data_IF_952329107591
#
_entry.id   IF_952329107591
#
_cell.length_a   1.000
_cell.length_b   1.000
_cell.length_c   1.000
_cell.angle_alpha   90.00
_cell.angle_beta   90.00
_cell.angle_gamma   90.00
#
_symmetry.space_group_name_H-M   'P 1'
#
loop_
_entity.id
_entity.type
_entity.pdbx_description
1 polymer ?
#
# COMPACT_ATOMS: atom_id res chain seq x y z
N UNK A 1 -27.44 -17.80 19.30
CA UNK A 1 -27.84 -17.25 18.22
C UNK A 1 -26.51 -15.99 17.43
N UNK A 2 -25.49 -16.17 16.47
CA UNK A 2 -24.45 -15.56 16.22
C UNK A 2 -24.84 -14.71 15.18
N UNK A 3 -25.38 -13.57 15.91
CA UNK A 3 -25.34 -12.10 15.16
C UNK A 3 -24.26 -12.18 13.22
N UNK A 4 -25.71 -11.93 12.66
CA UNK A 4 -25.31 -12.19 11.01
C UNK A 4 -24.03 -10.89 10.85
N UNK A 5 -22.94 -10.83 11.08
CA UNK A 5 -22.16 -9.56 11.04
C UNK A 5 -22.23 -9.52 9.67
N UNK A 6 -22.48 -8.25 9.11
CA UNK A 6 -22.08 -7.98 7.82
C UNK A 6 -20.93 -8.22 7.11
N UNK A 7 -20.57 -8.93 6.02
CA UNK A 7 -19.29 -8.97 5.15
C UNK A 7 -18.15 -7.91 5.62
N UNK A 8 -16.93 -8.09 5.86
CA UNK A 8 -15.82 -6.83 5.87
C UNK A 8 -16.18 -6.25 4.45
N UNK A 9 -16.21 -6.67 3.41
CA UNK A 9 -16.52 -5.71 2.27
C UNK A 9 -17.77 -4.88 2.06
N UNK A 10 -18.79 -5.30 2.51
CA UNK A 10 -19.93 -4.20 2.83
C UNK A 10 -19.80 -3.50 3.70
N UNK A 11 -19.19 -3.34 4.70
CA UNK A 11 -18.92 -2.93 6.32
C UNK A 11 -17.72 -1.65 5.45
N UNK A 12 -16.87 -2.27 4.88
CA UNK A 12 -15.39 -0.82 4.44
C UNK A 12 -15.95 0.04 3.12
N UNK A 13 -16.86 -0.65 2.20
CA UNK A 13 -17.57 0.15 1.27
C UNK A 13 -18.61 0.64 1.67
N UNK A 14 -19.15 0.66 2.66
CA UNK A 14 -20.50 1.50 2.84
C UNK A 14 -19.51 2.97 3.93
N UNK A 15 -18.09 2.65 4.47
CA UNK A 15 -17.60 3.21 5.27
C UNK A 15 -16.98 3.96 4.32
N UNK A 16 -16.48 3.82 3.34
CA UNK A 16 -15.76 4.26 2.14
C UNK A 16 -16.87 5.53 1.17
N UNK A 17 -17.97 5.18 1.09
CA UNK A 17 -18.68 5.75 0.51
C UNK A 17 -19.44 6.96 1.19
N UNK A 18 -19.07 7.17 2.41
CA UNK A 18 -19.49 8.63 3.90
C UNK A 18 -18.18 9.33 3.81
N UNK A 19 -17.40 8.47 4.31
CA UNK A 19 -15.79 8.80 5.16
C UNK A 19 -15.62 9.99 4.55
N UNK A 20 -15.49 10.90 4.95
CA UNK A 20 -14.42 12.12 4.54
C UNK A 20 -13.30 12.37 5.22
N UNK A 21 -11.88 12.58 4.62
CA UNK A 21 -10.93 13.22 5.28
C UNK A 21 -11.17 14.62 5.83
N UNK A 22 -10.92 14.66 6.95
CA UNK A 22 -11.14 15.87 7.80
C UNK A 22 -10.56 17.76 7.27
N UNK A 23 -9.13 17.47 6.77
CA UNK A 23 -8.39 18.24 6.26
C UNK A 23 -9.23 18.62 4.57
N UNK A 24 -9.35 18.03 3.98
CA UNK A 24 -9.76 17.87 2.18
C UNK A 24 -11.41 18.20 2.22
N UNK A 25 -11.84 17.43 2.94
CA UNK A 25 -13.55 17.37 2.98
C UNK A 25 -13.86 16.36 2.08
N UNK A 26 -13.07 15.04 1.62
CA UNK A 26 -12.50 14.74 0.37
C UNK A 26 -13.29 13.04 0.62
N UNK A 27 -13.64 12.06 -0.01
CA UNK A 27 -13.59 10.81 0.46
C UNK A 27 -12.11 10.21 0.51
N UNK A 28 -11.76 9.53 1.04
CA UNK A 28 -10.00 9.02 1.08
C UNK A 28 -9.79 8.25 -0.12
N UNK A 29 -10.36 7.52 -0.92
CA UNK A 29 -10.29 7.16 -2.34
C UNK A 29 -9.52 8.42 -3.27
N UNK A 30 -9.81 9.37 -3.14
CA UNK A 30 -9.47 10.95 -4.07
C UNK A 30 -8.34 11.47 -3.61
N UNK A 31 -7.99 11.02 -2.58
CA UNK A 31 -6.29 11.51 -1.33
C UNK A 31 -5.16 10.14 -1.92
N UNK A 32 -5.19 9.65 -3.20
CA UNK A 32 -4.16 8.54 -3.95
C UNK A 32 -2.91 10.13 -4.34
N UNK A 33 -2.07 9.71 -4.94
CA UNK A 33 -0.87 10.43 -5.48
C UNK A 33 -1.18 10.43 -6.64
N UNK A 34 -1.54 11.67 -7.67
CA UNK A 34 -1.48 11.78 -9.24
C UNK A 34 0.26 10.98 -9.68
N UNK A 35 0.99 11.60 -9.31
CA UNK A 35 1.90 10.81 -9.96
C UNK A 35 2.61 9.31 -9.57
N UNK A 36 1.70 8.77 -8.48
CA UNK A 36 1.99 7.13 -8.06
C UNK A 36 0.83 6.53 -9.18
N UNK A 37 -0.03 7.06 -9.35
CA UNK A 37 -1.55 6.92 -10.87
C UNK A 37 -0.30 6.72 -11.64
N UNK A 38 0.40 7.76 -12.46
CA UNK A 38 1.18 8.09 -13.82
C UNK A 38 2.03 6.57 -13.84
N UNK A 39 2.84 6.72 -12.51
CA UNK A 39 3.56 5.47 -12.12
C UNK A 39 3.42 4.31 -12.79
N UNK A 40 1.95 3.80 -11.87
CA UNK A 40 1.40 2.55 -12.35
C UNK A 40 0.79 2.63 -13.77
N UNK A 41 0.58 3.59 -14.31
CA UNK A 41 0.22 3.72 -15.86
C UNK A 41 1.46 3.31 -16.30
N UNK A 42 2.70 3.53 -16.34
CA UNK A 42 3.62 3.98 -17.39
C UNK A 42 4.17 1.96 -16.67
N UNK A 43 4.31 1.97 -15.79
CA UNK A 43 4.92 0.65 -15.47
C UNK A 43 3.74 -0.55 -16.21
N UNK A 44 2.69 -0.35 -16.33
CA UNK A 44 1.60 -1.73 -16.53
C UNK A 44 1.78 -1.53 -18.65
N UNK A 45 1.98 -0.36 -18.89
CA UNK A 45 1.98 0.02 -20.41
C UNK A 45 3.71 -0.57 -20.80
N UNK A 46 4.73 -0.95 -20.18
CA UNK A 46 5.67 -1.28 -20.26
C UNK A 46 5.80 -2.47 -19.83
N UNK A 47 4.63 -3.58 -19.68
CA UNK A 47 4.31 -5.24 -19.28
C UNK A 47 4.81 -5.47 -17.66
N UNK A 48 4.91 -4.98 -16.99
CA UNK A 48 5.14 -4.99 -15.39
C UNK A 48 4.29 -5.48 -14.81
N UNK A 49 4.45 -6.51 -13.72
CA UNK A 49 3.21 -6.98 -13.23
C UNK A 49 3.18 -6.31 -11.56
N UNK A 50 2.16 -5.39 -11.54
CA UNK A 50 2.47 -5.18 -10.07
C UNK A 50 2.03 -5.40 -9.18
N UNK A 51 2.07 -5.11 -7.76
CA UNK A 51 1.59 -5.51 -6.62
C UNK A 51 1.89 -4.52 -5.46
N UNK A 52 0.58 -4.41 -4.56
CA UNK A 52 0.52 -3.74 -3.64
C UNK A 52 0.93 -4.98 -2.20
N UNK A 53 2.03 -4.19 -1.30
CA UNK A 53 2.75 -4.62 -0.46
C UNK A 53 2.70 -3.94 0.82
N UNK A 54 1.49 -4.21 1.90
CA UNK A 54 1.05 -2.64 2.60
C UNK A 54 1.18 -3.73 4.70
N UNK A 55 1.50 -2.85 5.20
CA UNK A 55 1.10 -3.03 6.80
C UNK A 55 -0.76 -3.47 6.90
N UNK A 56 -0.99 -2.55 6.05
CA UNK A 56 -2.76 -2.50 6.40
C UNK A 56 -3.35 -3.96 5.90
N UNK A 57 -4.81 -4.10 6.58
CA UNK A 57 -5.24 -5.12 5.81
C UNK A 57 -5.94 -5.22 4.94
N UNK A 58 -5.67 -6.77 4.47
CA UNK A 58 -5.82 -7.61 2.35
C UNK A 58 -7.32 -7.01 2.39
N UNK A 59 -7.88 -7.63 3.24
CA UNK A 59 -9.35 -7.26 2.74
C UNK A 59 -10.05 -6.08 2.63
N UNK A 60 -9.25 -5.47 3.68
CA UNK A 60 -10.21 -3.63 3.74
C UNK A 60 -9.63 -3.18 2.18
N UNK A 61 -8.18 -3.16 1.81
CA UNK A 61 -7.82 -2.99 0.46
C UNK A 61 -8.29 -3.48 -1.06
N UNK A 62 -8.44 -4.83 -0.80
CA UNK A 62 -9.29 -5.68 -1.84
C UNK A 62 -10.60 -4.45 -2.30
N UNK A 63 -11.19 -4.11 -1.41
CA UNK A 63 -12.42 -3.41 -1.67
C UNK A 63 -12.72 -2.33 -2.58
N UNK A 64 -11.65 -1.46 -2.19
CA UNK A 64 -11.23 -0.52 -3.28
C UNK A 64 -10.26 -0.26 -4.41
N UNK A 65 -9.09 -0.87 -3.60
CA UNK A 65 -7.73 -0.69 -4.75
C UNK A 65 -7.92 -1.39 -6.22
N UNK A 66 -8.57 -2.58 -6.58
CA UNK A 66 -8.75 -2.54 -7.70
C UNK A 66 -9.45 -1.14 -8.73
N UNK A 67 -9.89 -0.59 -8.12
CA UNK A 67 -11.05 0.32 -8.68
C UNK A 67 -9.98 1.62 -8.89
N UNK A 68 -9.69 2.03 -7.80
CA UNK A 68 -8.43 3.16 -8.03
C UNK A 68 -7.17 2.85 -8.70
N UNK A 69 -6.81 1.88 -8.72
CA UNK A 69 -4.87 1.70 -8.92
C UNK A 69 -5.00 0.73 -10.07
N UNK A 70 -6.18 -0.16 -10.55
CA UNK A 70 -5.91 -0.82 -11.89
C UNK A 70 -5.27 -2.37 -10.83
N UNK A 71 -5.43 -2.49 -9.80
CA UNK A 71 -4.64 -3.96 -9.28
C UNK A 71 -5.07 -4.80 -8.69
N UNK A 72 -5.22 -5.72 -9.09
CA UNK A 72 -6.19 -6.83 -9.48
C UNK A 72 -6.28 -7.79 -7.30
N UNK A 73 -7.00 -8.67 -7.20
CA UNK A 73 -7.13 -9.07 -5.51
C UNK A 73 -6.00 -9.61 -5.28
N UNK A 74 -5.71 -10.17 -6.59
CA UNK A 74 -4.46 -11.43 -5.90
C UNK A 74 -3.26 -10.89 -6.24
N UNK A 75 -3.47 -9.59 -6.69
CA UNK A 75 -1.80 -9.11 -6.66
C UNK A 75 -1.88 -7.76 -5.04
N UNK A 76 -2.58 -7.96 -4.27
CA UNK A 76 -2.84 -7.35 -3.33
C UNK A 76 -2.20 -8.27 -2.07
N UNK A 77 -0.88 -7.88 -1.72
CA UNK A 77 -0.52 -8.07 -0.08
C UNK A 77 -0.92 -7.37 0.90
N UNK A 78 -1.06 -7.78 2.06
CA UNK A 78 -1.47 -7.21 3.35
C UNK A 78 -1.55 -7.93 4.96
N UNK A 79 -1.56 -7.34 5.74
CA UNK A 79 -2.03 -8.27 7.27
C UNK A 79 -3.34 -8.34 6.91
N UNK A 80 -3.07 -9.99 7.44
CA UNK A 80 -4.56 -10.77 7.59
C UNK A 80 -4.80 -11.75 8.97
N UNK A 81 -5.83 -11.31 8.86
CA UNK A 81 -6.13 -12.69 9.81
C UNK A 81 -6.89 -14.02 9.69
N UNK A 82 -6.61 -14.87 10.39
CA UNK A 82 -7.26 -16.54 10.07
C UNK A 82 -8.57 -16.67 9.55
N UNK A 83 -8.79 -17.32 8.46
CA UNK A 83 -10.23 -17.70 7.87
C UNK A 83 -10.14 -19.32 8.14
N UNK A 84 -11.55 -19.52 8.25
CA UNK A 84 -12.03 -20.76 8.06
C UNK A 84 -12.92 -20.68 6.89
N UNK A 85 -13.07 -22.40 6.47
CA UNK A 85 -13.87 -22.55 6.06
C UNK A 85 -14.95 -23.49 6.79
N UNK A 86 -16.38 -22.75 6.44
CA UNK A 86 -17.61 -22.95 7.53
C UNK A 86 -18.44 -23.42 5.97
N UNK A 87 -19.40 -24.09 6.97
CA UNK A 87 -20.50 -24.32 6.30
C UNK A 87 -22.11 -22.94 6.39
N UNK A 88 -22.51 -22.13 6.22
CA UNK A 88 -23.42 -21.22 6.02
C UNK A 88 -25.12 -21.91 5.18
N UNK A 89 -25.72 -22.16 5.91
CA UNK A 89 -27.14 -22.29 5.01
C UNK A 89 -26.82 -23.46 4.36
N UNK A 90 -25.90 -24.54 4.63
CA UNK A 90 -25.79 -25.74 3.72
C UNK A 90 -24.65 -25.29 2.44
N UNK A 91 -23.99 -24.05 2.21
CA UNK A 91 -23.31 -23.82 1.62
C UNK A 91 -22.03 -23.34 1.89
N UNK A 92 -20.92 -23.74 1.29
CA UNK A 92 -19.68 -23.30 1.90
C UNK A 92 -19.57 -21.77 1.69
N UNK A 93 -18.69 -21.02 2.98
CA UNK A 93 -18.14 -19.54 3.42
C UNK A 93 -17.28 -19.80 3.92
N UNK A 94 -16.47 -18.58 3.56
CA UNK A 94 -15.17 -18.34 4.03
C UNK A 94 -15.71 -17.58 5.51
N UNK A 95 -15.10 -17.94 6.69
CA UNK A 95 -15.29 -17.14 8.14
C UNK A 95 -13.85 -16.85 8.41
N UNK A 96 -14.20 -15.06 8.62
CA UNK A 96 -12.61 -14.23 9.15
C UNK A 96 -12.39 -14.59 10.68
N UNK A 97 -11.82 -15.19 11.27
CA UNK A 97 -11.45 -15.35 12.52
C UNK A 97 -11.22 -14.03 13.28
N UNK A 98 -11.60 -13.40 14.23
CA UNK A 98 -10.75 -13.06 15.59
C UNK A 98 -9.23 -12.92 15.78
N UNK A 99 -8.74 -13.85 15.04
CA UNK A 99 -7.45 -14.76 15.40
C UNK A 99 -6.17 -13.79 14.38
N UNK A 100 -5.01 -13.26 14.61
CA UNK A 100 -4.11 -12.61 13.87
C UNK A 100 -3.28 -13.91 13.21
N UNK A 101 -3.38 -13.91 11.85
CA UNK A 101 -2.31 -14.49 11.20
C UNK A 101 -1.02 -14.45 10.52
N UNK A 102 -0.68 -13.03 10.37
CA UNK A 102 0.25 -12.41 10.24
C UNK A 102 0.39 -10.68 9.52
N UNK A 103 1.43 -10.26 10.11
CA UNK A 103 1.91 -9.08 10.37
C UNK A 103 2.59 -8.33 8.76
N UNK A 104 1.90 -7.21 8.11
CA UNK A 104 3.17 -7.51 6.37
C UNK A 104 3.45 -6.49 6.56
N UNK A 105 4.30 -5.88 7.72
CA UNK A 105 5.45 -4.82 8.20
C UNK A 105 6.34 -5.05 8.11
N UNK A 106 7.52 -4.07 7.80
CA UNK A 106 9.03 -4.58 7.95
C UNK A 106 9.32 -5.88 7.27
N UNK A 107 10.20 -6.29 8.02
CA UNK A 107 10.80 -7.93 7.88
C UNK A 107 9.35 -8.78 7.13
N UNK A 108 8.20 -8.59 7.31
CA UNK A 108 6.93 -9.43 6.92
C UNK A 108 6.82 -9.54 5.48
N UNK A 109 7.40 -8.17 4.75
CA UNK A 109 6.88 -7.68 3.54
C UNK A 109 7.60 -8.64 2.45
N UNK A 110 9.15 -8.22 2.98
CA UNK A 110 9.57 -9.66 1.76
C UNK A 110 9.49 -11.43 2.50
N UNK A 111 9.27 -11.62 3.54
CA UNK A 111 8.58 -12.75 3.53
C UNK A 111 6.84 -12.99 3.11
N UNK A 112 5.90 -12.36 2.51
CA UNK A 112 5.35 -12.26 1.79
C UNK A 112 5.21 -12.03 0.39
N UNK A 113 6.15 -11.53 0.09
CA UNK A 113 6.73 -11.39 -1.89
C UNK A 113 7.10 -12.72 -1.68
N UNK A 114 7.96 -13.26 -1.15
CA UNK A 114 8.54 -14.42 -1.34
C UNK A 114 7.59 -15.47 -1.35
N UNK A 115 6.68 -15.43 -0.48
CA UNK A 115 5.42 -16.67 0.00
C UNK A 115 4.24 -16.52 -1.37
N UNK A 116 4.06 -15.41 -1.86
CA UNK A 116 2.77 -15.05 -2.48
C UNK A 116 2.73 -14.93 -4.16
N UNK A 117 4.28 -14.08 -4.19
CA UNK A 117 4.93 -14.42 -5.59
C UNK A 117 5.78 -14.89 -6.09
N UNK A 118 6.75 -15.61 -5.03
CA UNK A 118 7.73 -16.87 -5.48
C UNK A 118 8.77 -15.89 -6.44
N UNK A 119 8.82 -14.51 -6.69
CA UNK A 119 10.02 -13.70 -7.32
C UNK A 119 10.66 -12.46 -6.57
N UNK A 120 11.84 -12.38 -6.23
CA UNK A 120 12.07 -11.06 -6.07
C UNK A 120 11.61 -9.82 -7.03
N UNK A 121 11.06 -8.41 -6.19
CA UNK A 121 10.77 -7.68 -7.06
C UNK A 121 12.43 -7.09 -7.59
N UNK A 122 11.71 -6.22 -8.92
CA UNK A 122 13.19 -5.94 -10.06
C UNK A 122 13.16 -3.98 -9.20
N UNK A 123 11.99 -3.90 -9.10
CA UNK A 123 11.45 -2.43 -8.25
C UNK A 123 10.88 -2.45 -7.51
N UNK A 124 11.15 -1.41 -6.21
CA UNK A 124 10.19 -1.50 -5.11
C UNK A 124 9.96 0.17 -4.35
N UNK A 125 8.80 0.16 -4.12
CA UNK A 125 8.58 1.76 -3.68
C UNK A 125 7.92 1.54 -2.43
N UNK A 126 8.41 2.73 -1.40
CA UNK A 126 8.11 2.60 -0.08
C UNK A 126 7.91 4.27 0.48
N UNK A 127 7.37 4.73 1.44
CA UNK A 127 7.59 5.77 2.26
C UNK A 127 7.76 5.77 3.90
N UNK A 128 8.33 4.44 4.14
CA UNK A 128 8.56 4.53 5.50
C UNK A 128 9.26 3.43 5.83
N UNK A 129 10.11 3.40 7.37
CA UNK A 129 10.99 2.40 7.90
C UNK A 129 10.19 1.03 7.92
N UNK A 130 8.57 1.18 7.68
CA UNK A 130 7.83 -0.34 7.53
C UNK A 130 8.60 -0.94 6.10
N UNK A 131 8.90 0.23 5.13
CA UNK A 131 9.61 -0.41 3.68
C UNK A 131 10.82 -0.88 3.73
N UNK A 132 11.90 -0.40 4.73
CA UNK A 132 13.18 -0.74 4.55
C UNK A 132 13.54 -2.30 4.62
N UNK A 133 13.08 -3.17 4.81
CA UNK A 133 13.51 -4.56 4.70
C UNK A 133 12.86 -5.02 2.90
N UNK A 134 11.77 -4.81 2.59
CA UNK A 134 11.74 -5.11 1.32
C UNK A 134 12.17 -4.42 0.09
N UNK A 135 12.82 -2.73 0.38
CA UNK A 135 13.64 -2.09 -0.47
C UNK A 135 15.10 -2.67 -0.05
N UNK A 136 15.50 -3.25 1.30
CA UNK A 136 16.73 -3.67 0.71
C UNK A 136 17.04 -5.09 0.02
N UNK A 137 15.80 -6.02 0.39
CA UNK A 137 15.91 -7.44 -0.47
C UNK A 137 15.55 -7.08 -1.88
N UNK A 138 14.46 -6.20 -2.46
CA UNK A 138 14.41 -5.87 -3.59
C UNK A 138 15.99 -5.40 -4.56
N UNK A 139 16.81 -4.51 -3.96
CA UNK A 139 18.28 -4.41 -4.09
C UNK A 139 19.21 -5.44 -4.25
N UNK A 140 19.31 -5.83 -2.98
CA UNK A 140 20.47 -6.96 -2.62
C UNK A 140 20.68 -7.76 -3.57
N UNK A 141 21.00 -7.81 -4.68
CA UNK A 141 21.09 -8.81 -5.80
C UNK A 141 21.61 -7.71 -7.16
N UNK A 142 22.43 -9.02 -7.71
CA UNK A 142 22.87 -8.11 -8.95
C UNK A 142 21.95 -7.85 -10.63
N UNK A 143 22.12 -6.81 -11.36
CA UNK A 143 21.63 -6.36 -12.24
C UNK A 143 20.85 -5.28 -11.81
N UNK A 144 20.51 -4.42 -13.20
CA UNK A 144 19.13 -3.06 -12.78
C UNK A 144 18.24 -3.79 -11.52
N UNK A 145 18.26 -2.73 -10.58
CA UNK A 145 17.00 -2.87 -9.46
C UNK A 145 16.61 -1.56 -9.35
N UNK A 146 15.60 -1.01 -8.53
CA UNK A 146 15.16 0.44 -8.40
C UNK A 146 14.39 0.39 -7.32
N UNK A 147 15.04 1.59 -5.87
CA UNK A 147 14.00 1.50 -4.85
C UNK A 147 14.11 2.84 -5.12
N UNK A 148 12.80 3.18 -4.39
CA UNK A 148 12.14 4.19 -4.54
C UNK A 148 11.49 4.68 -3.08
N UNK A 149 11.86 6.07 -2.57
CA UNK A 149 11.24 6.07 -1.27
C UNK A 149 10.64 7.58 -2.00
N UNK A 150 9.48 7.92 -1.17
CA UNK A 150 8.22 9.04 -1.26
C UNK A 150 8.73 10.17 -0.03
N UNK A 151 9.37 10.81 -0.05
CA UNK A 151 9.64 11.59 0.94
C UNK A 151 8.68 12.37 0.99
N UNK A 152 7.61 13.01 2.47
CA UNK A 152 6.78 13.76 2.60
C UNK A 152 7.25 15.17 2.92
N UNK A 153 7.70 16.08 2.23
CA UNK A 153 7.97 17.06 2.48
C UNK A 153 7.35 18.56 2.19
N UNK A 154 5.52 18.16 1.97
CA UNK A 154 5.33 19.10 1.46
C UNK A 154 4.04 19.22 2.14
N UNK A 155 4.04 20.69 3.40
CA UNK A 155 2.88 20.92 4.33
C UNK A 155 2.00 21.64 3.21
N UNK A 156 2.31 22.25 2.65
CA UNK A 156 1.05 23.28 1.96
C UNK A 156 0.34 22.49 1.61
N UNK A 157 0.46 21.04 0.26
CA UNK A 157 -0.71 20.52 -0.30
C UNK A 157 -0.65 19.17 -0.14
N UNK A 158 0.50 18.85 0.48
CA UNK A 158 0.24 17.60 1.76
C UNK A 158 0.62 17.45 3.40
N UNK A 159 1.18 16.75 3.86
CA UNK A 159 2.14 17.00 5.07
C UNK A 159 3.48 17.35 4.45
N UNK A 160 4.57 17.11 5.62
CA UNK A 160 5.80 17.11 6.25
C UNK A 160 5.82 16.43 7.28
N UNK A 161 6.44 15.32 6.86
CA UNK A 161 6.95 14.28 8.12
C UNK A 161 7.94 13.62 7.83
N UNK A 162 8.38 13.61 8.68
CA UNK A 162 10.17 11.61 8.17
C UNK A 162 9.91 11.52 10.09
N UNK A 163 11.37 11.86 10.53
CA UNK A 163 11.79 10.84 11.98
C UNK A 163 11.35 11.15 13.11
N UNK A 164 10.42 11.73 13.17
CA UNK A 164 9.22 11.74 14.17
C UNK A 164 8.08 11.91 14.08
N UNK A 165 8.00 11.10 12.87
CA UNK A 165 6.20 10.99 12.75
C UNK A 165 5.59 9.78 13.46
N UNK A 166 5.08 9.83 14.30
CA UNK A 166 3.89 8.39 14.59
C UNK A 166 3.40 7.90 13.70
N UNK A 167 3.17 7.74 12.38
CA UNK A 167 2.04 7.72 11.46
C UNK A 167 3.65 7.71 10.19
N UNK A 168 3.89 6.42 9.11
CA UNK A 168 5.14 6.99 8.37
C UNK A 168 6.12 7.70 9.03
N UNK A 169 6.35 6.82 10.03
CA UNK A 169 7.65 6.86 10.13
C UNK A 169 8.90 6.56 9.68
N UNK A 170 9.71 7.85 8.94
CA UNK A 170 10.88 7.89 7.95
C UNK A 170 11.95 8.06 8.56
N UNK A 171 12.77 7.02 8.90
CA UNK A 171 14.38 7.29 9.43
C UNK A 171 15.41 6.73 8.70
N UNK A 172 15.56 5.39 9.18
CA UNK A 172 16.15 4.70 9.02
C UNK A 172 16.42 4.12 7.48
N UNK A 173 15.11 4.21 6.51
CA UNK A 173 14.97 4.08 5.65
C UNK A 173 15.42 4.97 4.55
N UNK A 174 15.57 6.18 5.03
CA UNK A 174 16.13 7.68 4.61
C UNK A 174 17.52 7.56 4.71
N UNK A 175 18.73 6.92 5.83
CA UNK A 175 19.96 6.65 5.99
C UNK A 175 20.02 5.79 5.13
N UNK A 176 19.32 4.91 4.93
CA UNK A 176 19.91 3.41 4.08
C UNK A 176 19.41 3.85 2.82
N UNK A 177 18.57 4.65 2.44
CA UNK A 177 18.57 5.13 1.22
C UNK A 177 19.60 6.17 0.53
N UNK A 178 20.30 7.05 1.41
CA UNK A 178 21.73 7.60 1.29
C UNK A 178 22.60 6.86 0.80
N UNK A 179 22.94 5.73 1.50
CA UNK A 179 24.57 4.64 1.27
C UNK A 179 24.09 3.41 0.37
N UNK A 180 22.59 3.01 0.09
CA UNK A 180 22.63 2.48 -1.20
C UNK A 180 21.81 2.89 -2.16
N UNK A 181 22.41 4.55 -2.42
CA UNK A 181 21.62 5.41 -3.58
C UNK A 181 20.52 5.21 -4.14
N UNK A 182 19.48 5.01 -3.11
CA UNK A 182 18.39 4.85 -3.50
C UNK A 182 17.58 6.33 -4.01
N UNK A 183 16.48 6.13 -4.89
CA UNK A 183 15.64 7.41 -5.51
C UNK A 183 15.15 7.78 -3.52
N UNK A 184 15.13 8.93 -3.71
CA UNK A 184 14.30 9.72 -2.59
C UNK A 184 13.25 10.66 -3.14
N UNK A 185 12.42 10.62 -3.50
CA UNK A 185 11.64 11.74 -4.16
C UNK A 185 11.12 12.86 -3.16
N UNK A 186 11.76 14.39 -3.46
CA UNK A 186 11.05 15.04 -2.36
C UNK A 186 9.87 15.82 -3.18
N UNK A 187 8.71 15.47 -2.38
CA UNK A 187 7.26 15.55 -2.60
C UNK A 187 7.03 17.13 -3.23
N UNK A 188 7.84 17.99 -2.58
CA UNK A 188 7.14 19.40 -2.78
C UNK A 188 8.41 19.88 -4.19
N UNK A 189 9.05 19.40 -4.46
CA UNK A 189 10.35 19.27 -5.58
C UNK A 189 9.73 19.15 -6.41
N UNK A 190 9.78 17.64 -6.84
CA UNK A 190 9.47 17.13 -7.68
C UNK A 190 8.17 16.89 -7.92
N UNK A 191 7.19 16.58 -7.44
CA UNK A 191 5.80 16.57 -7.62
C UNK A 191 5.02 17.88 -8.51
N UNK A 192 4.24 17.96 -9.50
CA UNK A 192 3.60 19.20 -9.91
C UNK A 192 2.48 19.36 -9.17
N UNK A 193 1.36 18.32 -9.18
CA UNK A 193 0.35 18.17 -8.66
C UNK A 193 0.76 16.74 -7.77
N UNK A 194 -0.07 16.99 -5.89
CA UNK A 194 -0.17 15.86 -5.53
C UNK A 194 -1.01 14.73 -5.63
N UNK A 195 -2.43 15.45 -5.76
CA UNK A 195 -3.77 14.66 -5.51
C UNK A 195 -4.49 14.86 -7.13
N UNK A 196 -5.11 13.83 -7.84
CA UNK A 196 -6.23 14.18 -9.30
C UNK A 196 -6.68 15.11 -8.97
N UNK A 197 -7.75 16.11 -7.78
CA UNK A 197 -8.28 17.34 -7.71
C UNK A 197 -7.58 18.15 -7.97
N UNK A 198 -6.40 18.20 -7.77
CA UNK A 198 -5.27 19.53 -8.01
C UNK A 198 -5.54 19.40 -9.10
N UNK A 199 -5.40 18.78 -10.68
CA UNK A 199 -5.09 19.19 -12.08
C UNK A 199 -6.55 19.22 -12.33
N UNK A 200 -6.33 20.78 -12.98
CA UNK A 200 -6.85 20.78 -13.59
C UNK A 200 -7.55 20.09 -14.92
N UNK A 201 -8.46 19.78 -15.01
CA UNK A 201 -8.80 19.31 -16.47
C UNK A 201 -8.69 20.25 -17.40
#
# INVERSE_FOLDING_TARGET
MGHDRPRIPVQVSRWLSVARHPRFDRPYTDLVFQPMLELLDYLRANKFKIYIVSGGDIEFMRVWATRIYGVPPEQIIGSRLKTRLVKRDGKPALLRLPEFEFFNNAEGKPISIRKFIGRRPIAAFGNSDGDLQMLQWATATDGKRLALIVRHTDRKREWSYDRKANIGHLDKALDEATRQKWLVVDMKRDWKVVYPFQSKR
#
